data_IF_233965691328
#
_entry.id   IF_233965691328
#
_cell.length_a   1.000
_cell.length_b   1.000
_cell.length_c   1.000
_cell.angle_alpha   90.00
_cell.angle_beta   90.00
_cell.angle_gamma   90.00
#
_symmetry.space_group_name_H-M   'P 1'
#
loop_
_entity.id
_entity.type
_entity.pdbx_description
1 polymer ?
#
# COMPACT_ATOMS: atom_id res chain seq x y z
N UNK A 1 -68.23 12.81 -26.61
CA UNK A 1 -67.70 12.06 -25.08
C UNK A 1 -67.14 10.59 -25.70
N UNK A 2 -67.66 9.60 -26.75
CA UNK A 2 -67.11 8.06 -26.83
C UNK A 2 -65.85 8.14 -27.18
N UNK A 3 -66.14 8.79 -28.43
CA UNK A 3 -64.02 9.15 -29.03
C UNK A 3 -63.02 9.71 -27.92
N UNK A 4 -63.65 10.76 -27.14
CA UNK A 4 -62.27 11.45 -26.03
C UNK A 4 -62.42 10.53 -25.29
N UNK A 5 -63.04 9.79 -24.85
CA UNK A 5 -62.99 8.78 -24.02
C UNK A 5 -62.43 7.18 -24.20
N UNK A 6 -62.13 6.86 -25.61
CA UNK A 6 -61.66 6.05 -26.12
C UNK A 6 -59.90 6.16 -26.44
N UNK A 7 -59.68 7.55 -26.51
CA UNK A 7 -58.20 8.14 -27.03
C UNK A 7 -58.07 7.99 -25.43
N UNK A 8 -58.10 8.86 -24.15
CA UNK A 8 -57.99 8.69 -23.12
C UNK A 8 -57.24 7.23 -22.77
N UNK A 9 -58.16 6.59 -23.02
CA UNK A 9 -58.18 4.95 -22.21
C UNK A 9 -56.95 4.17 -23.32
N UNK A 10 -56.32 4.37 -24.51
CA UNK A 10 -55.25 4.52 -25.15
C UNK A 10 -54.04 4.64 -24.58
N UNK A 11 -54.00 5.80 -24.40
CA UNK A 11 -53.00 7.00 -24.10
C UNK A 11 -52.83 6.46 -22.59
N UNK A 12 -53.79 5.74 -21.78
CA UNK A 12 -53.45 5.00 -20.13
C UNK A 12 -52.78 3.86 -20.81
N UNK A 13 -53.42 3.30 -21.08
CA UNK A 13 -52.32 2.30 -21.93
C UNK A 13 -51.60 1.86 -22.15
N UNK A 14 -50.81 2.50 -23.02
CA UNK A 14 -49.45 3.37 -23.05
C UNK A 14 -48.54 3.52 -21.99
N UNK A 15 -49.11 4.38 -21.25
CA UNK A 15 -48.40 4.64 -20.23
C UNK A 15 -48.00 3.52 -19.81
N UNK A 16 -49.29 2.94 -19.03
CA UNK A 16 -49.03 1.63 -18.46
C UNK A 16 -48.05 0.89 -18.80
N UNK A 17 -48.09 0.29 -20.10
CA UNK A 17 -46.75 -0.76 -20.93
C UNK A 17 -45.33 0.16 -20.49
N UNK A 18 -45.85 1.69 -20.53
CA UNK A 18 -44.12 2.05 -20.42
C UNK A 18 -43.79 1.95 -19.28
N UNK A 19 -44.53 2.14 -18.81
CA UNK A 19 -44.02 2.00 -16.53
C UNK A 19 -43.98 0.86 -16.39
N UNK A 20 -44.70 -0.36 -16.78
CA UNK A 20 -44.14 -1.57 -16.67
C UNK A 20 -42.85 -2.23 -17.00
N UNK A 21 -42.46 -1.40 -18.56
CA UNK A 21 -40.90 -1.45 -19.29
C UNK A 21 -39.54 -0.99 -17.88
N UNK A 22 -40.36 0.20 -18.02
CA UNK A 22 -39.36 1.37 -16.89
C UNK A 22 -38.94 -0.02 -15.56
N UNK A 23 -40.34 -0.07 -14.67
CA UNK A 23 -39.63 -0.69 -13.47
C UNK A 23 -39.58 -2.25 -13.65
N UNK A 24 -38.99 -2.49 -14.99
CA UNK A 24 -38.47 -4.22 -15.31
C UNK A 24 -36.64 -4.10 -15.59
N UNK A 25 -36.91 -2.52 -15.95
CA UNK A 25 -35.57 -2.32 -15.71
C UNK A 25 -34.25 -2.25 -14.98
N UNK A 26 -35.17 -1.20 -14.04
CA UNK A 26 -35.17 -0.82 -12.60
C UNK A 26 -34.48 -2.07 -11.68
N UNK A 27 -35.75 -2.97 -12.04
CA UNK A 27 -35.10 -4.73 -10.76
C UNK A 27 -34.07 -5.17 -11.29
N UNK A 28 -33.68 -5.05 -11.96
CA UNK A 28 -32.30 -5.84 -12.84
C UNK A 28 -31.40 -5.28 -12.64
N UNK A 29 -31.64 -3.71 -12.48
CA UNK A 29 -29.85 -2.86 -12.60
C UNK A 29 -29.47 -3.02 -10.81
N UNK A 30 -31.10 -2.85 -10.53
CA UNK A 30 -30.90 -2.61 -8.46
C UNK A 30 -29.94 -3.86 -7.99
N UNK A 31 -30.34 -5.37 -8.44
CA UNK A 31 -30.02 -6.38 -8.27
C UNK A 31 -28.53 -6.39 -8.42
N UNK A 32 -27.76 -6.22 -9.85
CA UNK A 32 -26.60 -6.39 -10.38
C UNK A 32 -25.92 -5.48 -9.24
N UNK A 33 -25.92 -4.35 -9.05
CA UNK A 33 -25.72 -2.63 -8.34
C UNK A 33 -25.31 -3.58 -6.84
N UNK A 34 -26.94 -4.85 -6.00
CA UNK A 34 -26.75 -5.17 -4.80
C UNK A 34 -25.53 -6.39 -4.87
N UNK A 35 -25.41 -7.03 -6.17
CA UNK A 35 -24.53 -8.13 -5.47
C UNK A 35 -23.06 -7.51 -6.20
N UNK A 36 -22.89 -6.53 -7.13
CA UNK A 36 -21.16 -6.05 -7.37
C UNK A 36 -20.84 -5.22 -5.84
N UNK A 37 -21.81 -4.29 -5.07
CA UNK A 37 -21.21 -3.87 -4.05
C UNK A 37 -21.05 -4.73 -2.68
N UNK A 38 -22.02 -5.62 -2.64
CA UNK A 38 -21.52 -7.20 -2.02
C UNK A 38 -20.28 -7.73 -2.06
N UNK A 39 -20.27 -8.24 -3.23
CA UNK A 39 -18.44 -8.00 -3.63
C UNK A 39 -17.56 -7.68 -3.42
N UNK A 40 -18.00 -6.47 -3.45
CA UNK A 40 -17.03 -5.54 -3.41
C UNK A 40 -16.27 -4.99 -1.90
N UNK A 41 -17.15 -5.16 -1.28
CA UNK A 41 -17.02 -5.19 0.30
C UNK A 41 -16.44 -6.73 1.14
N UNK A 42 -16.56 -7.97 -0.13
CA UNK A 42 -15.81 -8.87 0.36
C UNK A 42 -14.96 -8.59 0.12
N UNK A 43 -14.16 -8.38 -1.19
CA UNK A 43 -12.80 -8.36 -1.09
C UNK A 43 -12.24 -6.69 -0.07
N UNK A 44 -12.75 -6.14 -0.43
CA UNK A 44 -11.85 -4.80 0.91
C UNK A 44 -11.61 -5.49 1.96
N UNK A 45 -12.63 -6.15 2.69
CA UNK A 45 -12.35 -7.12 3.91
C UNK A 45 -11.49 -8.17 3.88
N UNK A 46 -11.28 -8.73 2.64
CA UNK A 46 -9.89 -9.70 2.33
C UNK A 46 -8.65 -9.03 2.30
N UNK A 47 -8.59 -8.14 1.83
CA UNK A 47 -7.92 -6.80 1.81
C UNK A 47 -6.59 -6.33 3.12
N UNK A 48 -8.20 -6.09 3.83
CA UNK A 48 -8.03 -5.21 5.05
C UNK A 48 -7.34 -6.82 6.23
N UNK A 49 -7.83 -7.52 5.96
CA UNK A 49 -7.46 -8.96 7.10
C UNK A 49 -5.90 -9.34 6.12
N UNK A 50 -5.46 -9.13 5.08
CA UNK A 50 -4.25 -9.27 4.58
C UNK A 50 -2.99 -8.08 4.77
N UNK A 51 -3.47 -6.91 5.11
CA UNK A 51 -2.62 -5.60 5.35
C UNK A 51 -2.42 -6.27 6.71
N UNK A 52 -3.17 -5.92 8.03
CA UNK A 52 -3.26 -6.68 9.44
C UNK A 52 -2.56 -8.02 9.51
N UNK A 53 -2.14 -8.76 8.84
CA UNK A 53 -1.80 -9.70 8.90
C UNK A 53 -0.09 -9.59 8.78
N UNK A 54 0.28 -8.73 7.61
CA UNK A 54 1.71 -8.24 6.71
C UNK A 54 2.24 -7.49 8.03
N UNK A 55 1.35 -6.21 8.52
CA UNK A 55 1.38 -5.30 9.57
C UNK A 55 1.73 -6.46 10.85
N UNK A 56 1.16 -7.00 11.66
CA UNK A 56 1.32 -7.99 12.42
C UNK A 56 2.75 -9.07 12.76
N UNK A 57 2.77 -9.26 11.24
CA UNK A 57 4.09 -10.30 11.12
C UNK A 57 5.26 -9.85 11.09
N UNK A 58 5.35 -7.92 10.50
CA UNK A 58 6.84 -7.42 10.31
C UNK A 58 6.62 -6.22 11.83
N UNK A 59 5.75 -6.54 13.11
CA UNK A 59 5.58 -6.01 14.48
C UNK A 59 6.40 -6.73 15.30
N UNK A 60 6.15 -8.76 14.80
CA UNK A 60 6.01 -9.97 15.35
C UNK A 60 7.10 -10.23 14.83
N UNK A 61 7.93 -10.16 13.62
CA UNK A 61 9.69 -10.43 13.53
C UNK A 61 10.46 -9.79 13.70
N UNK A 62 11.37 -9.88 14.54
CA UNK A 62 12.61 -9.05 14.87
C UNK A 62 13.94 -9.27 14.05
N UNK A 63 13.16 -10.35 12.76
CA UNK A 63 14.35 -10.81 12.23
C UNK A 63 15.25 -9.78 11.00
N UNK A 64 14.90 -8.81 10.78
CA UNK A 64 14.79 -7.55 9.67
C UNK A 64 15.31 -6.50 10.15
N UNK A 65 14.95 -6.42 11.69
CA UNK A 65 16.25 -5.73 12.50
C UNK A 65 17.61 -6.28 13.18
N UNK A 66 17.35 -7.62 12.84
CA UNK A 66 18.61 -8.75 13.52
C UNK A 66 20.03 -8.32 12.38
N UNK A 67 19.04 -8.98 11.15
CA UNK A 67 19.93 -8.78 10.06
C UNK A 67 20.48 -8.06 10.15
N UNK A 68 19.91 -6.42 9.70
CA UNK A 68 20.53 -5.22 9.83
C UNK A 68 21.42 -4.67 10.40
N UNK A 69 20.87 -5.00 12.05
CA UNK A 69 22.04 -4.73 12.82
C UNK A 69 23.42 -5.57 12.72
N UNK A 70 22.94 -6.92 12.68
CA UNK A 70 24.49 -7.46 12.20
C UNK A 70 25.47 -7.11 10.88
N UNK A 71 24.76 -6.19 10.18
CA UNK A 71 25.87 -5.87 8.87
C UNK A 71 26.46 -4.77 9.44
N UNK A 72 25.56 -3.95 10.13
CA UNK A 72 25.79 -2.56 10.57
C UNK A 72 26.78 -2.60 11.34
N UNK A 73 26.53 -3.48 12.44
CA UNK A 73 27.75 -3.78 13.33
C UNK A 73 29.14 -4.47 12.67
N UNK A 74 28.98 -5.12 11.89
CA UNK A 74 30.15 -5.64 11.28
C UNK A 74 30.85 -4.50 9.98
N UNK A 75 30.29 -3.79 9.58
CA UNK A 75 30.63 -2.50 9.00
C UNK A 75 31.37 -1.36 9.73
N UNK A 76 30.94 -1.21 11.52
CA UNK A 76 31.29 -0.08 11.86
C UNK A 76 32.59 -0.68 12.42
N UNK A 77 32.53 -2.40 12.86
CA UNK A 77 33.67 -3.11 13.53
C UNK A 77 35.05 -2.97 12.34
N UNK A 78 34.53 -3.17 10.70
CA UNK A 78 35.46 -3.10 9.81
C UNK A 78 36.11 -1.73 9.52
N UNK A 79 35.38 -0.56 9.52
CA UNK A 79 35.83 0.64 9.28
C UNK A 79 36.58 0.97 10.21
N UNK A 80 36.13 0.59 11.85
CA UNK A 80 37.07 1.16 12.93
C UNK A 80 38.61 0.39 12.55
N UNK A 81 38.31 -0.87 12.35
CA UNK A 81 39.52 -1.61 12.46
C UNK A 81 40.79 -0.80 11.38
N UNK A 82 39.78 -0.85 10.15
CA UNK A 82 40.84 -0.33 9.24
C UNK A 82 41.39 1.25 9.45
N UNK A 83 40.81 2.23 10.23
CA UNK A 83 40.79 3.51 10.30
C UNK A 83 42.32 3.39 11.80
N UNK A 84 42.05 2.45 12.48
CA UNK A 84 43.08 2.03 13.47
C UNK A 84 44.25 1.74 13.22
N UNK A 85 44.05 0.71 11.54
CA UNK A 85 45.72 0.37 10.97
C UNK A 85 46.09 1.33 10.28
N UNK A 86 45.68 2.93 9.80
CA UNK A 86 45.91 4.12 9.55
C UNK A 86 45.94 4.52 8.09
N UNK A 87 44.12 3.55 7.86
CA UNK A 87 43.47 3.92 6.41
C UNK A 87 43.02 5.08 6.27
N UNK A 88 43.09 6.19 5.45
CA UNK A 88 42.55 7.20 5.19
C UNK A 88 40.66 6.92 5.12
N UNK A 89 39.69 7.91 5.38
CA UNK A 89 38.51 8.01 5.33
C UNK A 89 38.01 7.59 3.72
N UNK A 90 38.62 8.34 2.89
CA UNK A 90 38.70 7.50 1.59
C UNK A 90 39.11 6.02 1.24
N UNK A 91 39.83 5.43 1.61
CA UNK A 91 40.00 4.36 1.20
C UNK A 91 39.42 3.43 2.60
N UNK A 92 38.75 3.57 3.26
CA UNK A 92 37.72 2.99 3.88
C UNK A 92 36.63 3.28 3.43
N UNK A 93 36.12 3.90 2.39
CA UNK A 93 34.99 4.59 1.87
C UNK A 93 34.52 3.89 0.57
N UNK A 94 35.97 3.72 -0.37
CA UNK A 94 36.33 2.72 -1.33
C UNK A 94 36.08 1.41 -0.79
N UNK A 95 36.85 0.67 -0.01
CA UNK A 95 37.15 -0.41 0.55
C UNK A 95 35.84 -1.06 1.00
N UNK A 96 34.72 -0.26 1.36
CA UNK A 96 33.69 -0.64 1.65
C UNK A 96 31.89 -0.33 0.77
N UNK A 97 33.03 0.32 -0.21
CA UNK A 97 31.89 0.80 -1.03
C UNK A 97 30.11 1.93 -0.74
N UNK A 98 31.10 2.65 0.46
CA UNK A 98 30.19 3.25 1.14
C UNK A 98 30.68 4.93 0.88
N UNK A 99 29.94 5.80 1.01
CA UNK A 99 30.56 7.53 0.82
C UNK A 99 31.22 8.02 1.97
N UNK A 100 32.01 8.75 2.04
CA UNK A 100 32.95 9.24 2.92
C UNK A 100 31.97 9.74 4.23
N UNK A 101 31.04 10.27 3.76
CA UNK A 101 29.80 10.73 5.27
C UNK A 101 29.40 9.53 5.79
N UNK A 102 29.07 8.51 5.22
CA UNK A 102 28.27 7.28 5.70
C UNK A 102 29.55 6.63 6.32
N UNK A 103 30.59 6.64 6.38
CA UNK A 103 31.77 5.70 7.10
C UNK A 103 32.34 7.16 8.30
N UNK A 104 32.22 8.10 8.40
CA UNK A 104 32.31 8.65 9.31
C UNK A 104 31.01 8.39 10.34
N UNK A 105 29.53 8.84 9.97
CA UNK A 105 29.04 8.30 10.69
C UNK A 105 29.34 6.54 11.76
N UNK A 106 29.91 5.82 10.60
CA UNK A 106 30.40 4.62 11.49
C UNK A 106 31.74 4.33 11.90
N UNK A 107 32.22 5.75 12.20
CA UNK A 107 33.69 5.74 13.20
C UNK A 107 33.35 6.14 14.80
N UNK A 108 33.91 6.00 15.54
CA UNK A 108 33.81 6.08 17.07
C UNK A 108 33.43 7.96 16.97
N UNK A 109 32.73 8.55 17.95
CA UNK A 109 32.52 10.04 17.94
C UNK A 109 34.27 10.88 17.85
N UNK A 110 35.29 10.61 18.67
CA UNK A 110 36.42 10.98 19.08
C UNK A 110 36.89 11.35 17.20
N UNK A 111 36.59 10.60 16.45
CA UNK A 111 36.86 10.56 14.83
C UNK A 111 35.68 11.36 14.34
N UNK A 112 34.42 11.85 14.68
CA UNK A 112 33.54 12.35 14.14
C UNK A 112 34.21 13.48 14.56
N UNK A 113 34.12 14.10 15.48
CA UNK A 113 34.54 15.53 15.78
C UNK A 113 35.50 16.16 15.29
N UNK A 114 36.84 15.14 14.45
CA UNK A 114 37.37 15.68 13.75
C UNK A 114 37.28 15.76 12.40
N UNK A 115 36.38 15.77 11.97
CA UNK A 115 35.58 15.86 10.32
C UNK A 115 34.28 16.40 10.27
N UNK A 116 33.89 16.59 11.40
CA UNK A 116 33.01 17.60 11.60
C UNK A 116 32.98 19.02 11.17
#
# INVERSE_FOLDING_TARGET
MLILTGVLFLLSALFMLYSLYAQKQEAGVGKQREEDALQLMGDVYELQSQVKRLEDEILTTPEGNQKKTSSLQQLTVTANLKYEQGFSIEQIATSLQLHEDEVIHLLPDHVKERYA
#
